data_IF_379152580843
#
_entry.id   IF_379152580843
#
_cell.length_a   1.000
_cell.length_b   1.000
_cell.length_c   1.000
_cell.angle_alpha   90.00
_cell.angle_beta   90.00
_cell.angle_gamma   90.00
#
_symmetry.space_group_name_H-M   'P 1'
#
loop_
_entity.id
_entity.type
_entity.pdbx_description
1 polymer ?
#
# COMPACT_ATOMS: atom_id res chain seq x y z
N UNK A 1 -85.06 -42.31 3.86
CA UNK A 1 -84.51 -42.60 4.77
C UNK A 1 -82.94 -42.62 4.20
N UNK A 2 -81.65 -41.79 4.80
CA UNK A 2 -80.72 -42.34 5.20
C UNK A 2 -79.89 -43.57 4.94
N UNK A 3 -79.01 -43.52 3.99
CA UNK A 3 -77.40 -42.86 5.04
C UNK A 3 -76.30 -43.02 3.79
N UNK A 4 -75.29 -42.03 4.88
CA UNK A 4 -74.34 -41.63 4.21
C UNK A 4 -72.59 -42.22 4.59
N UNK A 5 -71.91 -42.47 4.37
CA UNK A 5 -70.26 -42.48 4.21
C UNK A 5 -69.44 -42.67 3.31
N UNK A 6 -69.12 -41.72 2.91
CA UNK A 6 -67.24 -41.39 3.25
C UNK A 6 -66.32 -42.19 3.03
N UNK A 7 -65.93 -41.90 2.17
CA UNK A 7 -64.10 -41.85 2.20
C UNK A 7 -63.37 -40.86 1.14
N UNK A 8 -62.46 -40.03 1.48
CA UNK A 8 -62.10 -39.20 1.10
C UNK A 8 -60.99 -38.86 0.63
N UNK A 9 -60.22 -39.47 -0.53
CA UNK A 9 -59.03 -39.46 -0.43
C UNK A 9 -58.77 -38.03 -1.43
N UNK A 10 -58.15 -37.68 -0.65
CA UNK A 10 -56.82 -36.11 -0.75
C UNK A 10 -55.71 -36.77 -1.41
N UNK A 11 -55.83 -36.61 -2.72
CA UNK A 11 -54.61 -36.51 -3.25
C UNK A 11 -54.89 -34.44 -3.90
N UNK A 12 -53.58 -34.52 -2.89
CA UNK A 12 -53.04 -32.88 -2.79
C UNK A 12 -52.17 -33.23 -4.66
N UNK A 13 -52.64 -32.15 -5.83
CA UNK A 13 -52.23 -32.25 -6.73
C UNK A 13 -51.02 -31.34 -6.46
N UNK A 14 -49.64 -31.41 -6.63
CA UNK A 14 -48.98 -30.84 -6.21
C UNK A 14 -48.75 -29.92 -7.16
N UNK A 15 -48.76 -28.59 -6.33
CA UNK A 15 -48.90 -27.41 -7.31
C UNK A 15 -47.78 -27.15 -8.04
N UNK A 16 -47.80 -26.84 -9.23
CA UNK A 16 -46.33 -26.53 -9.79
C UNK A 16 -46.03 -25.61 -9.01
N UNK A 17 -44.83 -25.65 -8.98
CA UNK A 17 -43.20 -24.80 -8.19
C UNK A 17 -43.57 -23.34 -8.82
N UNK A 18 -43.85 -22.07 -8.35
CA UNK A 18 -43.78 -21.22 -8.77
C UNK A 18 -42.40 -21.12 -8.73
N UNK A 19 -42.00 -20.49 -10.05
CA UNK A 19 -41.31 -20.22 -10.65
C UNK A 19 -40.54 -18.70 -9.59
N UNK A 20 -39.95 -18.88 -8.38
CA UNK A 20 -39.45 -18.23 -7.39
C UNK A 20 -38.26 -18.13 -8.11
N UNK A 21 -38.37 -17.21 -9.15
CA UNK A 21 -36.88 -16.25 -9.78
C UNK A 21 -36.32 -16.86 -8.61
N UNK A 22 -34.98 -17.41 -8.78
CA UNK A 22 -33.69 -17.49 -8.27
C UNK A 22 -33.48 -15.98 -8.38
N UNK A 23 -33.47 -15.34 -7.12
CA UNK A 23 -33.11 -13.69 -6.45
C UNK A 23 -31.59 -14.15 -6.72
N UNK A 24 -30.59 -14.04 -7.47
CA UNK A 24 -29.23 -13.75 -7.12
C UNK A 24 -29.44 -12.87 -6.15
N UNK A 25 -29.77 -13.16 -5.09
CA UNK A 25 -29.59 -11.96 -3.85
C UNK A 25 -28.57 -12.72 -3.18
N UNK A 26 -27.35 -11.92 -3.32
CA UNK A 26 -25.78 -12.09 -2.78
C UNK A 26 -25.32 -13.14 -3.50
N UNK A 27 -23.73 -12.44 -4.00
CA UNK A 27 -22.70 -12.08 -2.70
C UNK A 27 -23.24 -10.37 -2.41
N UNK A 28 -23.50 -10.02 -1.26
CA UNK A 28 -22.73 -8.59 -0.70
C UNK A 28 -21.81 -9.05 0.34
N UNK A 29 -19.98 -9.12 0.08
CA UNK A 29 -19.78 -9.06 0.59
C UNK A 29 -18.98 -7.76 -0.42
N UNK A 30 -19.24 -6.53 -0.13
CA UNK A 30 -18.25 -5.10 -0.28
C UNK A 30 -16.80 -5.50 0.32
N UNK A 31 -16.65 -6.73 1.17
CA UNK A 31 -15.37 -7.25 0.84
C UNK A 31 -14.84 -8.03 0.01
N UNK A 32 -14.20 -7.53 -1.45
CA UNK A 32 -13.44 -8.04 -2.42
C UNK A 32 -11.91 -8.45 -0.92
N UNK A 33 -11.50 -9.90 -0.96
CA UNK A 33 -10.52 -10.53 -0.58
C UNK A 33 -8.77 -9.64 -0.93
N UNK A 34 -8.73 -8.42 -0.43
CA UNK A 34 -7.26 -7.68 -1.52
C UNK A 34 -6.40 -8.60 -1.71
N UNK A 35 -5.47 -8.23 -3.28
CA UNK A 35 -4.62 -9.08 -3.91
C UNK A 35 -3.59 -9.41 -1.82
N UNK A 36 -3.15 -8.35 -1.41
CA UNK A 36 -2.34 -8.53 -0.35
C UNK A 36 -2.53 -7.06 0.56
N UNK A 37 -2.26 -7.73 1.47
CA UNK A 37 -2.33 -6.85 3.43
C UNK A 37 -0.62 -6.60 3.10
N UNK A 38 -0.51 -5.25 3.28
CA UNK A 38 0.72 -4.89 3.51
C UNK A 38 1.47 -3.91 4.93
N UNK A 39 1.74 -4.53 5.61
CA UNK A 39 1.95 -3.67 7.48
C UNK A 39 3.30 -2.63 7.72
N UNK A 40 3.17 -2.02 7.90
CA UNK A 40 4.20 -1.03 7.62
C UNK A 40 4.63 0.24 8.85
N UNK A 41 5.59 0.52 9.21
CA UNK A 41 5.63 1.30 10.18
C UNK A 41 6.04 2.84 10.15
N UNK A 42 5.13 3.56 10.20
CA UNK A 42 5.83 5.16 9.54
C UNK A 42 6.08 6.26 11.44
N UNK A 43 7.50 6.66 11.01
CA UNK A 43 8.14 7.30 12.22
C UNK A 43 7.30 8.82 11.94
N UNK A 44 6.43 8.90 13.06
CA UNK A 44 5.40 10.22 13.39
C UNK A 44 6.64 11.27 14.09
N UNK A 45 7.56 10.74 14.94
CA UNK A 45 8.54 12.06 15.87
C UNK A 45 9.75 11.15 16.10
N UNK A 46 10.49 11.72 16.93
CA UNK A 46 12.10 10.86 17.12
C UNK A 46 11.78 9.51 17.85
N UNK A 47 10.55 9.09 18.49
CA UNK A 47 10.10 7.65 19.33
C UNK A 47 8.85 7.44 18.94
N UNK A 48 8.02 7.80 18.40
CA UNK A 48 6.80 7.43 18.04
C UNK A 48 6.90 7.04 16.34
N UNK A 49 6.18 5.88 16.72
CA UNK A 49 5.99 5.14 15.49
C UNK A 49 4.46 5.14 15.05
N UNK A 50 3.80 4.74 13.78
CA UNK A 50 2.70 4.46 13.53
C UNK A 50 2.50 3.49 13.20
N UNK A 51 2.00 1.96 13.38
CA UNK A 51 1.78 1.30 12.37
C UNK A 51 0.55 1.03 11.40
N UNK A 52 0.36 0.73 10.12
CA UNK A 52 -0.36 0.79 9.10
C UNK A 52 -0.48 -0.46 8.39
N UNK A 53 -1.83 -0.86 8.21
CA UNK A 53 -1.89 -1.61 7.00
C UNK A 53 -2.88 -1.54 6.02
N UNK A 54 -2.31 -1.39 4.93
CA UNK A 54 -2.58 -1.00 3.70
C UNK A 54 -2.86 -2.36 3.06
N UNK A 55 -4.28 -2.37 2.18
CA UNK A 55 -4.97 -3.12 1.21
C UNK A 55 -4.57 -3.00 0.18
N UNK A 56 -4.22 -4.09 -0.67
CA UNK A 56 -3.31 -3.74 -1.90
C UNK A 56 -4.39 -4.45 -2.68
N UNK A 57 -5.46 -3.70 -3.42
CA UNK A 57 -5.85 -4.53 -4.66
C UNK A 57 -5.53 -4.25 -6.23
N UNK A 58 -5.54 -4.94 -7.25
CA UNK A 58 -4.86 -4.75 -8.34
C UNK A 58 -5.91 -5.11 -9.49
N UNK A 59 -6.16 -4.79 -10.80
CA UNK A 59 -7.13 -4.95 -11.41
C UNK A 59 -6.52 -5.55 -12.56
N UNK A 60 -6.90 -7.15 -13.15
CA UNK A 60 -6.07 -7.61 -14.18
C UNK A 60 -6.30 -7.20 -15.39
N UNK A 61 -5.09 -7.32 -16.10
CA UNK A 61 -4.95 -6.65 -17.66
C UNK A 61 -4.19 -7.29 -18.60
N UNK A 62 -4.26 -7.40 -19.60
CA UNK A 62 -2.93 -8.31 -20.46
C UNK A 62 -1.95 -7.79 -20.89
N UNK A 63 -1.68 -6.78 -20.69
CA UNK A 63 -0.68 -5.60 -21.10
C UNK A 63 0.20 -5.40 -19.53
N UNK A 64 1.26 -6.01 -19.13
CA UNK A 64 1.65 -6.21 -18.00
C UNK A 64 2.21 -4.75 -18.03
N UNK A 65 2.33 -3.47 -18.56
CA UNK A 65 2.83 -2.13 -17.85
C UNK A 65 2.08 -0.96 -18.93
N UNK A 66 0.97 -1.20 -19.38
CA UNK A 66 -0.34 -0.73 -20.10
C UNK A 66 -1.32 0.18 -18.49
N UNK A 67 -2.16 1.40 -19.09
CA UNK A 67 -2.90 1.50 -17.39
C UNK A 67 -3.20 0.62 -16.41
N UNK A 68 -3.25 1.03 -15.79
CA UNK A 68 -2.84 0.42 -14.00
C UNK A 68 -4.12 0.71 -13.54
N UNK A 69 -5.31 -0.26 -13.15
CA UNK A 69 -6.22 0.00 -12.14
C UNK A 69 -5.70 -0.53 -10.33
N UNK A 70 -4.68 0.45 -9.85
CA UNK A 70 -4.90 -0.33 -8.54
C UNK A 70 -5.44 0.09 -7.53
N UNK A 71 -6.08 -0.16 -6.32
CA UNK A 71 -6.53 0.41 -5.27
C UNK A 71 -6.03 0.37 -4.05
N UNK A 72 -5.44 1.72 -2.92
CA UNK A 72 -5.26 0.90 -1.74
C UNK A 72 -6.39 1.24 -0.73
N UNK A 73 -6.75 0.79 0.43
CA UNK A 73 -7.82 0.68 1.09
C UNK A 73 -9.16 0.86 0.44
N UNK A 74 -9.25 0.23 -0.91
CA UNK A 74 -10.52 0.41 -1.75
C UNK A 74 -10.71 1.99 -2.44
N UNK A 75 -9.52 2.57 -2.17
CA UNK A 75 -9.46 3.96 -2.78
C UNK A 75 -8.39 3.52 -4.27
N UNK A 76 -9.27 3.59 -5.25
CA UNK A 76 -8.60 3.91 -6.80
C UNK A 76 -7.38 4.79 -6.72
N UNK A 77 -6.34 4.94 -6.73
CA UNK A 77 -5.41 5.69 -7.26
C UNK A 77 -5.16 5.92 -8.71
N UNK A 78 -4.94 7.54 -8.74
CA UNK A 78 -5.65 8.06 -10.09
C UNK A 78 -3.66 8.81 -10.44
N UNK A 79 -3.13 8.14 -12.03
CA UNK A 79 -2.05 8.79 -12.22
C UNK A 79 -2.67 9.79 -13.75
N UNK A 80 -1.07 10.28 -13.88
CA UNK A 80 -1.43 11.45 -15.03
C UNK A 80 0.05 10.38 -16.08
N UNK A 81 0.24 10.98 -16.99
CA UNK A 81 0.68 10.29 -18.21
C UNK A 81 2.40 10.10 -18.14
N UNK A 82 2.50 10.37 -16.76
CA UNK A 82 4.22 10.15 -16.32
C UNK A 82 3.85 9.01 -15.38
N UNK A 83 2.97 8.25 -15.03
CA UNK A 83 2.51 7.23 -13.51
C UNK A 83 2.08 7.64 -12.42
N UNK A 84 2.28 9.30 -12.14
CA UNK A 84 2.91 9.87 -10.98
C UNK A 84 0.84 10.51 -10.61
N UNK A 85 0.54 10.17 -9.44
CA UNK A 85 -0.50 10.84 -8.84
C UNK A 85 -0.33 11.36 -7.28
N UNK A 86 -0.95 11.66 -6.52
CA UNK A 86 -1.00 12.09 -5.17
C UNK A 86 -2.83 12.17 -4.65
N UNK A 87 -3.08 12.13 -3.41
CA UNK A 87 -4.30 12.38 -2.73
C UNK A 87 -4.43 11.67 -1.53
N UNK A 88 -5.53 11.83 -0.45
CA UNK A 88 -5.80 11.16 0.47
C UNK A 88 -6.43 9.67 0.95
N UNK A 89 -5.74 9.30 1.47
CA UNK A 89 -6.40 7.76 1.59
C UNK A 89 -6.17 7.11 3.15
N UNK A 90 -7.40 6.46 3.00
CA UNK A 90 -7.99 6.06 4.69
C UNK A 90 -7.81 4.84 5.44
N UNK A 91 -7.20 4.67 6.04
CA UNK A 91 -6.48 3.62 6.55
C UNK A 91 -7.04 3.71 8.29
N UNK A 92 -8.11 2.39 8.28
CA UNK A 92 -8.74 2.64 9.80
C UNK A 92 -9.22 3.63 9.81
N UNK A 93 -8.93 4.13 11.03
CA UNK A 93 -9.70 6.26 11.25
C UNK A 93 -8.83 6.63 10.59
N UNK A 94 -7.65 6.74 10.12
CA UNK A 94 -6.16 7.93 9.73
C UNK A 94 -6.65 8.02 8.29
N UNK A 95 -6.25 9.29 8.15
CA UNK A 95 -6.44 9.95 6.71
C UNK A 95 -4.74 9.92 6.38
N UNK A 96 -4.31 9.22 5.55
CA UNK A 96 -2.65 9.00 4.90
C UNK A 96 -2.79 10.61 4.01
N UNK A 97 -2.06 11.74 4.03
CA UNK A 97 -1.98 12.07 2.29
C UNK A 97 -0.25 11.58 2.04
N UNK A 98 -0.69 11.08 0.73
CA UNK A 98 0.47 10.46 -0.01
C UNK A 98 0.50 11.27 -1.62
N UNK A 99 2.17 10.83 -2.07
CA UNK A 99 2.06 10.63 -3.53
C UNK A 99 2.30 9.12 -4.00
N UNK A 100 1.96 9.51 -5.44
CA UNK A 100 2.71 8.04 -5.65
C UNK A 100 3.54 8.08 -6.89
N UNK A 101 3.93 7.09 -7.34
CA UNK A 101 4.78 6.86 -8.84
C UNK A 101 4.60 5.10 -9.01
N UNK A 102 4.24 5.35 -10.21
CA UNK A 102 4.01 4.04 -11.01
C UNK A 102 5.18 3.84 -12.41
N UNK A 103 5.64 2.88 -12.17
CA UNK A 103 6.72 2.51 -13.46
C UNK A 103 6.87 1.35 -13.80
N UNK A 104 7.16 0.84 -15.21
CA UNK A 104 7.63 -0.66 -15.34
C UNK A 104 8.60 -0.94 -15.33
N UNK A 105 8.48 -2.28 -14.54
CA UNK A 105 10.02 -3.28 -14.48
C UNK A 105 9.91 -3.68 -15.69
N UNK A 106 11.32 -3.59 -16.44
CA UNK A 106 12.12 -3.96 -17.62
C UNK A 106 13.45 -4.98 -17.48
N UNK A 107 13.66 -6.38 -18.17
CA UNK A 107 14.38 -7.11 -18.00
C UNK A 107 15.01 -6.85 -19.20
N UNK A 108 16.49 -7.22 -19.62
CA UNK A 108 16.37 -7.68 -20.92
C UNK A 108 15.67 -6.51 -22.08
N UNK A 109 14.65 -5.16 -22.29
CA UNK A 109 13.58 -4.92 -22.63
C UNK A 109 12.14 -5.61 -23.06
N UNK A 110 12.12 -6.84 -22.31
CA UNK A 110 10.63 -6.98 -22.07
C UNK A 110 9.91 -6.22 -20.54
N UNK A 111 7.98 -5.80 -20.63
CA UNK A 111 8.32 -5.53 -19.20
C UNK A 111 7.53 -6.87 -18.95
N UNK A 112 8.32 -7.24 -17.48
CA UNK A 112 8.04 -8.18 -16.25
C UNK A 112 7.21 -8.01 -15.22
N UNK A 113 6.84 -6.53 -14.67
CA UNK A 113 6.19 -6.16 -14.02
C UNK A 113 5.88 -4.80 -13.66
N UNK A 114 5.29 -3.99 -12.46
CA UNK A 114 5.25 -2.76 -12.08
C UNK A 114 5.62 -2.70 -11.12
N UNK A 115 6.47 -1.28 -10.77
CA UNK A 115 6.58 -0.65 -8.98
C UNK A 115 6.10 0.40 -8.82
N UNK A 116 5.01 0.18 -7.75
CA UNK A 116 4.30 1.77 -7.07
C UNK A 116 5.23 1.84 -6.14
N UNK A 117 5.35 3.18 -6.30
CA UNK A 117 6.45 3.81 -5.19
C UNK A 117 5.31 4.43 -4.57
N UNK A 118 4.76 4.30 -2.81
CA UNK A 118 4.06 4.89 -2.55
C UNK A 118 4.62 5.83 -1.00
N UNK A 119 4.72 7.43 -1.48
CA UNK A 119 5.65 7.89 -0.12
C UNK A 119 4.13 9.04 0.94
N UNK A 120 4.69 8.90 1.87
CA UNK A 120 3.79 9.43 2.73
C UNK A 120 4.08 10.47 2.75
N UNK A 121 3.23 11.65 3.08
CA UNK A 121 3.56 12.89 3.49
C UNK A 121 3.00 13.39 4.65
N UNK A 122 1.83 12.77 5.12
CA UNK A 122 1.27 13.67 6.58
C UNK A 122 0.45 12.30 7.04
N UNK A 123 -0.18 12.14 7.65
CA UNK A 123 -0.78 11.41 8.90
C UNK A 123 -2.16 12.02 9.57
N UNK A 124 -3.11 12.15 9.54
CA UNK A 124 -4.01 13.04 9.95
C UNK A 124 -3.46 14.57 9.96
N UNK A 125 -3.03 14.58 9.11
CA UNK A 125 -2.51 16.58 8.61
C UNK A 125 -1.51 16.64 9.36
N UNK A 126 -0.68 16.06 10.13
CA UNK A 126 0.82 16.07 10.45
C UNK A 126 1.80 15.91 9.72
N UNK A 127 2.79 16.42 9.07
CA UNK A 127 3.62 15.71 8.62
C UNK A 127 4.82 14.56 9.05
N UNK A 128 5.34 13.66 8.46
CA UNK A 128 5.92 12.83 8.83
C UNK A 128 7.28 12.45 8.35
N UNK A 129 7.83 11.75 8.86
CA UNK A 129 9.67 11.57 8.33
C UNK A 129 9.20 10.52 6.90
N UNK A 130 10.13 10.88 5.94
CA UNK A 130 10.18 10.29 4.90
C UNK A 130 10.16 8.36 4.88
N UNK A 131 8.68 8.38 4.45
CA UNK A 131 8.29 6.93 4.83
C UNK A 131 7.91 6.87 2.94
N UNK A 132 8.48 5.19 3.08
CA UNK A 132 8.38 4.75 1.53
C UNK A 132 7.84 3.51 1.22
N UNK A 133 6.47 3.44 0.90
CA UNK A 133 6.38 2.12 0.59
C UNK A 133 6.98 1.79 -1.25
N UNK A 134 7.86 0.58 -1.09
CA UNK A 134 7.86 0.05 -2.89
C UNK A 134 7.12 -1.01 -2.66
N UNK A 135 5.91 -1.52 -4.18
CA UNK A 135 5.31 -2.80 -3.92
C UNK A 135 6.05 -3.12 -5.74
N UNK A 136 5.94 -4.25 -5.45
CA UNK A 136 6.46 -4.49 -7.03
C UNK A 136 5.17 -5.51 -7.50
N UNK A 137 4.58 -5.77 -8.47
CA UNK A 137 3.27 -6.81 -8.52
C UNK A 137 3.32 -6.75 -10.27
N UNK A 138 2.92 -7.83 -10.68
CA UNK A 138 2.18 -8.29 -11.65
C UNK A 138 0.54 -8.25 -11.68
N UNK A 139 0.13 -7.85 -12.96
CA UNK A 139 -1.35 -7.33 -13.12
C UNK A 139 -1.71 -8.18 -14.16
N UNK A 140 -1.06 -9.31 -14.94
CA UNK A 140 -1.66 -10.16 -15.88
C UNK A 140 -2.50 -11.34 -14.95
N UNK A 141 -3.30 -12.05 -15.60
CA UNK A 141 -3.78 -13.04 -14.96
C UNK A 141 -3.32 -14.45 -14.06
N UNK A 142 -3.05 -14.71 -13.25
CA UNK A 142 -3.61 -14.02 -11.90
C UNK A 142 -2.67 -12.53 -11.28
N UNK A 143 -3.25 -11.92 -10.95
CA UNK A 143 -2.48 -10.45 -10.51
C UNK A 143 -1.84 -11.04 -9.36
N UNK A 144 -0.65 -10.45 -8.87
CA UNK A 144 -0.16 -10.91 -7.99
C UNK A 144 0.95 -10.12 -7.20
N UNK A 145 0.73 -9.77 -6.28
CA UNK A 145 2.13 -9.13 -5.48
C UNK A 145 3.64 -10.01 -5.23
N UNK A 146 4.35 -9.48 -6.01
CA UNK A 146 6.09 -10.28 -5.84
C UNK A 146 6.49 -9.78 -4.92
N UNK A 147 6.70 -8.69 -4.25
CA UNK A 147 7.15 -7.57 -3.05
C UNK A 147 6.95 -6.66 -2.71
N UNK A 148 7.11 -6.41 -1.30
CA UNK A 148 6.51 -5.51 -0.95
C UNK A 148 7.81 -4.82 0.32
N UNK A 149 8.34 -3.63 0.29
CA UNK A 149 9.54 -3.69 1.36
C UNK A 149 9.22 -1.91 1.96
N UNK A 150 9.96 -1.57 2.39
CA UNK A 150 9.81 0.02 3.26
C UNK A 150 11.50 0.43 2.64
N UNK A 151 11.60 2.10 2.21
CA UNK A 151 12.53 2.63 2.14
C UNK A 151 12.36 3.81 3.45
N UNK A 152 13.20 3.78 4.54
CA UNK A 152 13.36 5.13 5.29
C UNK A 152 14.75 5.75 4.43
N UNK A 153 13.80 7.24 4.37
CA UNK A 153 15.03 8.04 3.42
C UNK A 153 15.54 8.56 5.18
N UNK A 154 16.92 7.82 5.70
CA UNK A 154 17.37 8.86 6.72
C UNK A 154 17.95 10.17 6.46
N UNK A 155 16.67 11.25 6.84
CA UNK A 155 16.93 12.86 6.68
C UNK A 155 18.22 13.01 6.76
N UNK A 156 19.26 13.14 5.82
CA UNK A 156 20.70 13.97 6.07
C UNK A 156 20.25 15.33 6.52
N UNK A 157 20.50 15.47 7.80
CA UNK A 157 20.04 16.86 8.46
C UNK A 157 21.50 17.42 8.19
N UNK A 158 21.88 18.02 7.17
CA UNK A 158 22.66 18.95 7.19
C UNK A 158 22.67 20.13 7.81
N UNK A 159 23.49 20.15 9.04
CA UNK A 159 23.20 20.60 9.98
C UNK A 159 24.24 21.92 10.21
N UNK A 160 23.53 23.18 9.11
CA UNK A 160 23.36 24.79 9.46
C UNK A 160 24.51 25.08 8.52
N UNK A 161 24.48 26.36 8.18
CA UNK A 161 25.03 27.90 8.58
C UNK A 161 23.89 29.05 7.99
N UNK A 162 23.40 29.35 9.58
CA UNK A 162 22.96 30.71 9.52
C UNK A 162 24.27 31.91 8.99
N UNK A 163 23.73 33.03 7.92
CA UNK A 163 24.64 34.13 7.74
C UNK A 163 24.30 35.00 8.81
N UNK A 164 25.59 34.84 9.66
CA UNK A 164 25.69 36.03 10.99
C UNK A 164 26.99 36.48 10.49
N UNK A 165 26.91 38.00 10.60
CA UNK A 165 28.71 38.55 10.16
C UNK A 165 29.35 38.72 11.32
N UNK A 166 30.45 38.76 10.84
CA UNK A 166 31.74 39.22 11.93
C UNK A 166 31.65 39.69 12.84
N UNK A 167 32.74 39.65 13.96
CA UNK A 167 33.32 40.50 14.50
C UNK A 167 34.09 39.48 15.80
N UNK A 168 35.29 39.54 16.17
CA UNK A 168 36.13 39.34 17.21
C UNK A 168 36.48 38.09 17.78
N UNK A 169 37.88 37.85 17.59
CA UNK A 169 38.68 36.80 18.28
C UNK A 169 38.67 36.48 19.65
N UNK A 170 39.22 35.11 19.70
CA UNK A 170 40.22 34.93 20.87
C UNK A 170 40.46 33.52 21.03
N UNK A 171 41.71 32.79 21.51
CA UNK A 171 42.08 31.24 21.35
C UNK A 171 41.44 30.39 21.80
N UNK A 172 41.90 29.36 21.02
CA UNK A 172 42.10 28.12 22.25
C UNK A 172 41.60 26.51 21.54
N UNK A 173 42.46 25.85 20.93
CA UNK A 173 42.09 24.37 20.81
C UNK A 173 41.16 23.59 19.79
N UNK A 174 42.12 23.08 18.53
CA UNK A 174 41.43 22.81 17.44
C UNK A 174 40.63 20.85 18.24
N UNK A 175 39.52 20.54 18.42
CA UNK A 175 39.34 18.96 18.91
C UNK A 175 39.73 18.70 17.01
N UNK A 176 40.71 17.67 17.15
CA UNK A 176 41.03 16.51 15.52
C UNK A 176 39.69 16.36 15.34
N UNK A 177 39.50 15.84 14.05
CA UNK A 177 38.08 15.60 13.75
C UNK A 177 38.23 13.61 13.04
N UNK A 178 39.88 13.11 13.45
CA UNK A 178 40.10 12.01 12.86
C UNK A 178 39.75 11.30 13.65
N UNK A 179 39.39 10.70 14.89
CA UNK A 179 39.39 9.79 15.78
C UNK A 179 37.54 9.03 15.78
N UNK A 180 36.76 10.24 15.24
CA UNK A 180 35.79 9.36 14.78
C UNK A 180 34.90 8.61 13.36
N UNK A 181 35.74 8.26 12.46
CA UNK A 181 36.03 7.42 11.42
C UNK A 181 36.28 6.20 11.68
N UNK A 182 36.66 5.37 12.36
CA UNK A 182 37.26 3.96 12.50
C UNK A 182 36.44 3.24 13.56
N UNK A 183 34.92 2.78 13.53
CA UNK A 183 34.99 1.25 13.39
C UNK A 183 33.88 1.07 12.41
N UNK A 184 33.38 1.47 11.34
CA UNK A 184 32.06 1.36 10.52
C UNK A 184 32.37 0.59 9.76
N UNK A 185 34.05 0.41 9.23
CA UNK A 185 34.63 -0.26 7.75
C UNK A 185 34.70 -1.93 7.83
N UNK A 186 34.88 -2.48 9.43
CA UNK A 186 34.95 -3.78 10.26
C UNK A 186 34.15 -5.03 9.47
N UNK A 187 32.18 -4.20 9.40
CA UNK A 187 31.22 -5.05 9.32
C UNK A 187 31.04 -5.47 7.99
N UNK A 188 31.41 -4.20 6.97
CA UNK A 188 31.42 -4.85 5.05
C UNK A 188 32.31 -6.00 4.66
N UNK A 189 33.52 -6.38 5.71
CA UNK A 189 34.32 -7.20 5.18
C UNK A 189 33.87 -8.86 5.57
N UNK A 190 32.81 -9.03 6.81
CA UNK A 190 32.62 -10.09 7.50
C UNK A 190 31.47 -10.97 6.20
N UNK A 191 30.63 -10.23 5.88
CA UNK A 191 29.43 -10.47 4.88
C UNK A 191 29.97 -10.96 3.25
N UNK A 192 31.71 -11.19 2.96
CA UNK A 192 31.94 -11.42 1.23
C UNK A 192 33.27 -13.12 1.66
N UNK A 193 33.33 -13.07 2.88
CA UNK A 193 33.95 -14.43 2.53
C UNK A 193 32.76 -16.04 3.03
#
# INVERSE_FOLDING_TARGET
MRGITKAAALLLALALAKASFLSPHEPRPDSRTPLAVVDFDVPTGRHDVESLALKVDVEESEDICGETDLSINMKKLTYNEHGSGSGDVRVGDKTITAHWLLSCVMTHTEPEAQLLRFAIDKIDGHAVDVSELLLTFRKTAPALVLDAHYALEKSRQGKGKGMGHHHGQHDGARPDLDDELEPQIQELELLRA
#
